data_IF_676321327163
#
_entry.id   IF_676321327163
#
_cell.length_a   1.000
_cell.length_b   1.000
_cell.length_c   1.000
_cell.angle_alpha   90.00
_cell.angle_beta   90.00
_cell.angle_gamma   90.00
#
_symmetry.space_group_name_H-M   'P 1'
#
loop_
_entity.id
_entity.type
_entity.pdbx_description
1 polymer ?
#
# COMPACT_ATOMS: atom_id res chain seq x y z
N UNK A 1 -28.74 7.17 56.00
CA UNK A 1 -27.43 7.17 56.25
C UNK A 1 -27.32 8.54 55.04
N UNK A 2 -26.48 9.58 55.51
CA UNK A 2 -25.91 11.15 55.24
C UNK A 2 -26.19 10.88 53.54
N UNK A 3 -25.58 12.36 53.14
CA UNK A 3 -26.34 13.09 52.68
C UNK A 3 -25.66 13.96 51.64
N UNK A 4 -26.13 15.14 50.75
CA UNK A 4 -25.63 15.95 50.25
C UNK A 4 -25.18 16.25 48.83
N UNK A 5 -25.62 16.02 47.80
CA UNK A 5 -24.78 16.11 46.41
C UNK A 5 -24.00 17.27 46.21
N UNK A 6 -23.22 17.33 45.25
CA UNK A 6 -22.47 18.95 44.27
C UNK A 6 -22.84 18.68 43.30
N UNK A 7 -22.95 20.29 42.49
CA UNK A 7 -23.74 20.77 41.80
C UNK A 7 -23.44 21.36 40.45
N UNK A 8 -24.07 21.71 40.03
CA UNK A 8 -24.36 21.90 38.18
C UNK A 8 -23.45 23.03 37.76
N UNK A 9 -22.33 23.67 36.56
CA UNK A 9 -22.41 24.62 35.83
C UNK A 9 -22.12 24.07 34.36
N UNK A 10 -23.00 24.04 33.24
CA UNK A 10 -23.51 25.15 32.52
C UNK A 10 -22.42 25.95 31.78
N UNK A 11 -22.19 25.76 30.86
CA UNK A 11 -21.45 26.56 29.91
C UNK A 11 -22.06 27.14 29.06
N UNK A 12 -21.63 28.84 28.91
CA UNK A 12 -22.61 29.33 27.46
C UNK A 12 -21.59 30.45 26.84
N UNK A 13 -22.12 30.61 25.99
CA UNK A 13 -21.24 31.48 24.63
C UNK A 13 -21.22 32.66 24.87
N UNK A 14 -20.50 33.81 24.24
CA UNK A 14 -20.54 35.26 24.44
C UNK A 14 -21.37 36.03 23.45
N UNK A 15 -22.41 37.10 23.34
CA UNK A 15 -21.76 38.06 22.55
C UNK A 15 -21.81 39.72 23.60
N UNK A 16 -21.13 40.42 22.35
CA UNK A 16 -21.49 41.63 22.53
C UNK A 16 -22.21 42.87 23.17
N UNK A 17 -21.85 44.33 23.08
CA UNK A 17 -21.93 45.16 23.86
C UNK A 17 -23.45 46.19 22.66
N UNK A 18 -23.73 46.78 23.94
CA UNK A 18 -23.92 48.35 23.38
C UNK A 18 -23.04 49.29 24.71
N UNK A 19 -22.74 50.21 24.90
CA UNK A 19 -22.97 51.39 24.00
C UNK A 19 -24.29 52.17 24.08
N UNK A 20 -24.35 54.31 23.73
CA UNK A 20 -23.64 54.35 23.33
C UNK A 20 -23.51 55.89 24.42
N UNK A 21 -22.79 57.36 24.41
CA UNK A 21 -23.37 58.35 23.18
C UNK A 21 -22.21 59.38 23.90
N UNK A 22 -21.93 60.34 22.97
CA UNK A 22 -21.97 61.16 21.81
C UNK A 22 -20.72 61.92 21.43
N UNK A 23 -19.86 62.49 20.26
CA UNK A 23 -20.29 62.85 18.96
C UNK A 23 -20.06 64.59 19.43
N UNK A 24 -19.84 65.57 18.31
CA UNK A 24 -19.47 65.38 16.78
C UNK A 24 -18.22 65.60 16.21
N UNK A 25 -17.49 65.22 15.44
CA UNK A 25 -16.91 65.19 13.94
C UNK A 25 -16.27 67.10 13.88
N UNK A 26 -15.61 67.24 12.86
CA UNK A 26 -14.67 66.24 11.55
C UNK A 26 -13.77 67.51 10.88
N UNK A 27 -12.91 67.73 9.87
CA UNK A 27 -12.61 67.23 8.62
C UNK A 27 -11.51 66.68 7.77
N UNK A 28 -11.11 66.41 6.64
CA UNK A 28 -10.26 65.99 6.06
C UNK A 28 -9.09 66.31 5.21
N UNK A 29 -8.12 65.85 4.91
CA UNK A 29 -7.48 66.13 3.52
C UNK A 29 -5.86 67.45 3.69
N UNK A 30 -4.89 67.39 3.02
CA UNK A 30 -3.77 66.62 2.26
C UNK A 30 -2.93 66.06 2.85
N UNK A 31 -1.76 66.35 1.52
CA UNK A 31 -1.08 64.82 1.83
C UNK A 31 0.86 65.28 1.41
N UNK A 32 1.50 64.18 1.17
CA UNK A 32 2.72 63.74 0.89
C UNK A 32 4.20 63.51 1.75
N UNK A 33 4.72 62.04 1.41
CA UNK A 33 6.44 62.35 2.03
C UNK A 33 7.15 63.25 0.95
N UNK A 34 8.19 63.21 1.61
CA UNK A 34 9.60 62.18 1.00
C UNK A 34 10.03 61.77 2.43
N UNK A 35 10.95 60.78 2.06
CA UNK A 35 12.27 60.64 3.13
C UNK A 35 13.48 61.00 2.22
N UNK A 36 14.13 61.06 3.38
CA UNK A 36 15.79 60.39 3.19
C UNK A 36 16.53 60.51 4.41
N UNK A 37 17.68 59.30 4.60
CA UNK A 37 18.46 59.13 5.06
C UNK A 37 19.67 60.13 6.10
N UNK A 38 19.87 59.83 6.82
CA UNK A 38 20.85 60.02 8.07
C UNK A 38 21.20 59.52 9.12
N UNK A 39 22.60 59.26 9.16
CA UNK A 39 23.21 58.70 10.25
C UNK A 39 22.86 58.80 11.73
N UNK A 40 22.98 57.80 12.36
CA UNK A 40 22.63 58.07 14.31
C UNK A 40 24.15 58.59 14.35
N UNK A 41 23.18 59.64 15.14
CA UNK A 41 24.07 60.83 15.44
C UNK A 41 25.27 59.94 17.13
N UNK A 42 26.59 59.91 17.45
CA UNK A 42 27.25 59.05 17.81
C UNK A 42 27.06 59.89 19.20
N UNK A 43 26.76 59.09 20.43
CA UNK A 43 26.48 59.29 21.42
C UNK A 43 27.82 60.18 22.45
N UNK A 44 28.84 60.65 21.97
CA UNK A 44 29.96 61.21 22.69
C UNK A 44 29.70 62.35 22.11
N UNK A 45 28.75 62.98 21.34
CA UNK A 45 29.17 64.44 21.01
C UNK A 45 27.31 65.23 20.99
N UNK A 46 26.66 64.27 21.79
CA UNK A 46 25.64 64.50 22.85
C UNK A 46 25.88 64.74 24.31
N UNK A 47 26.95 63.80 24.63
CA UNK A 47 27.69 64.02 25.79
C UNK A 47 28.64 64.98 25.93
N UNK A 48 29.56 65.26 25.00
CA UNK A 48 30.15 66.61 24.95
C UNK A 48 29.23 67.91 25.50
N UNK A 49 28.22 67.65 24.23
CA UNK A 49 27.37 68.99 24.16
C UNK A 49 26.53 69.29 25.63
N UNK A 50 26.27 68.20 26.40
CA UNK A 50 25.82 68.25 27.51
C UNK A 50 26.54 68.61 28.88
N UNK A 51 27.88 68.22 28.45
CA UNK A 51 29.03 68.65 29.33
C UNK A 51 29.48 69.97 29.55
N UNK A 52 29.35 70.43 28.28
CA UNK A 52 29.78 72.29 27.91
C UNK A 52 29.13 73.26 28.36
N UNK A 53 27.43 72.56 28.24
CA UNK A 53 25.96 73.48 28.73
C UNK A 53 26.15 73.28 30.37
N UNK A 54 26.37 72.09 30.77
CA UNK A 54 26.25 71.77 32.36
C UNK A 54 27.60 72.86 32.78
N UNK A 55 28.74 72.58 32.54
CA UNK A 55 29.89 73.27 33.02
C UNK A 55 29.38 74.39 32.75
N UNK A 56 29.27 75.15 31.72
CA UNK A 56 28.88 76.84 31.52
C UNK A 56 27.76 77.23 32.42
N UNK A 57 27.11 76.33 32.37
CA UNK A 57 25.80 77.04 32.88
C UNK A 57 25.97 76.82 34.78
N UNK A 58 26.88 76.08 35.45
CA UNK A 58 27.45 76.20 36.68
C UNK A 58 28.09 77.01 36.98
N UNK A 59 28.96 77.49 35.59
CA UNK A 59 30.31 78.61 36.19
C UNK A 59 29.69 79.79 36.33
N UNK A 60 28.43 79.86 34.88
CA UNK A 60 27.69 81.32 34.92
C UNK A 60 26.93 81.71 36.08
N UNK A 61 26.30 80.39 36.15
CA UNK A 61 25.68 80.70 37.88
C UNK A 61 26.35 81.20 39.19
N UNK A 62 27.49 80.30 39.39
CA UNK A 62 28.71 80.42 40.07
C UNK A 62 29.62 81.80 40.19
N UNK A 63 29.38 82.11 38.56
CA UNK A 63 29.94 84.30 38.85
C UNK A 63 28.95 84.63 39.05
N UNK A 64 27.62 84.38 38.63
CA UNK A 64 26.70 84.94 39.13
C UNK A 64 26.23 85.73 40.46
N UNK A 65 26.71 84.35 41.18
CA UNK A 65 26.49 84.23 42.60
C UNK A 65 27.63 84.91 43.36
N UNK A 66 29.04 84.68 43.15
CA UNK A 66 30.47 85.31 43.42
C UNK A 66 29.96 86.85 44.13
N UNK A 67 29.55 87.66 43.69
CA UNK A 67 29.26 88.59 44.06
C UNK A 67 28.42 88.87 45.28
N UNK A 68 27.96 87.42 45.94
CA UNK A 68 26.44 87.52 46.61
C UNK A 68 27.49 86.60 48.26
N UNK A 69 27.63 85.44 47.01
CA UNK A 69 29.03 84.32 48.46
C UNK A 69 29.83 85.17 48.48
N UNK A 70 31.00 86.02 48.42
CA UNK A 70 31.55 87.33 48.68
C UNK A 70 31.16 87.57 49.99
N UNK A 71 30.24 88.63 50.20
CA UNK A 71 29.65 89.07 51.59
C UNK A 71 28.90 87.93 52.08
N UNK A 72 28.29 87.27 51.82
CA UNK A 72 27.83 86.60 52.76
C UNK A 72 28.90 85.41 53.58
N UNK A 73 30.30 84.42 52.86
CA UNK A 73 31.55 84.30 53.85
C UNK A 73 31.99 85.11 54.33
N UNK A 74 32.28 86.44 54.12
CA UNK A 74 32.89 87.28 54.66
C UNK A 74 32.08 87.23 55.96
N UNK A 75 30.63 87.64 55.86
CA UNK A 75 29.79 87.72 57.15
C UNK A 75 29.83 86.78 57.82
N UNK A 76 29.61 85.33 57.64
CA UNK A 76 29.72 84.21 58.48
C UNK A 76 31.31 84.27 58.56
N UNK A 77 32.39 84.29 58.19
CA UNK A 77 33.57 84.14 58.88
C UNK A 77 34.09 85.29 59.85
N UNK A 78 32.99 86.72 59.52
CA UNK A 78 32.77 87.49 60.77
C UNK A 78 32.38 87.05 62.01
N UNK A 79 31.33 86.45 62.09
CA UNK A 79 30.35 86.00 63.13
C UNK A 79 31.19 84.61 63.68
N UNK A 80 31.84 83.86 63.24
CA UNK A 80 32.91 82.75 64.07
C UNK A 80 33.93 83.36 64.01
N UNK A 81 34.31 84.04 63.52
CA UNK A 81 35.81 84.85 64.31
C UNK A 81 35.54 86.11 65.41
N UNK A 82 34.64 86.62 65.27
CA UNK A 82 34.02 87.41 66.37
C UNK A 82 32.81 87.45 66.63
N UNK A 83 31.62 86.94 67.44
CA UNK A 83 30.69 86.26 67.66
C UNK A 83 30.23 87.90 68.11
N UNK A 84 29.08 88.43 67.54
CA UNK A 84 28.75 90.11 68.13
C UNK A 84 28.52 89.54 69.73
N UNK A 85 29.64 90.28 70.66
CA UNK A 85 29.07 90.10 71.93
C UNK A 85 27.89 91.35 72.43
N UNK A 86 26.96 90.51 72.96
CA UNK A 86 25.70 90.61 72.77
C UNK A 86 25.90 91.54 74.17
N UNK A 87 26.42 92.71 74.49
CA UNK A 87 26.67 93.66 75.42
C UNK A 87 25.51 94.06 75.54
N UNK A 88 24.51 94.27 76.47
CA UNK A 88 23.01 94.80 75.95
C UNK A 88 23.16 95.99 76.52
N UNK A 89 22.54 96.79 74.95
CA UNK A 89 22.59 97.95 74.57
C UNK A 89 21.36 99.01 75.01
N UNK A 90 21.41 98.49 76.41
CA UNK A 90 20.50 99.40 77.12
C UNK A 90 21.62 99.53 78.29
N UNK A 91 22.15 98.56 79.19
CA UNK A 91 22.78 98.92 79.76
C UNK A 91 24.29 99.64 79.04
N UNK A 92 24.50 99.18 78.13
CA UNK A 92 25.73 99.93 77.29
C UNK A 92 25.36 101.28 76.96
N UNK A 93 24.07 101.90 76.81
CA UNK A 93 23.49 103.01 76.70
C UNK A 93 23.52 103.97 77.81
N UNK A 94 23.08 103.37 79.26
CA UNK A 94 23.15 103.96 80.73
C UNK A 94 24.76 104.24 80.70
N UNK A 95 25.75 103.44 80.44
CA UNK A 95 26.96 103.40 81.11
C UNK A 95 27.69 105.04 80.25
N UNK A 96 26.77 104.63 78.94
CA UNK A 96 27.41 105.77 78.30
C UNK A 96 26.59 107.40 78.41
N UNK A 97 25.75 107.61 79.55
CA UNK A 97 24.95 108.79 79.81
C UNK A 97 25.42 108.94 80.80
N UNK A 98 26.01 107.93 81.66
CA UNK A 98 26.63 107.86 83.11
C UNK A 98 27.34 109.85 83.49
N UNK A 99 27.32 110.13 84.70
CA UNK A 99 28.09 111.31 84.58
C UNK A 99 28.71 111.78 85.63
N UNK A 100 27.76 110.69 87.19
CA UNK A 100 28.42 110.68 88.69
C UNK A 100 28.79 109.21 88.34
N UNK A 101 29.59 108.85 89.23
CA UNK A 101 30.08 107.25 90.12
C UNK A 101 28.69 106.59 90.00
N UNK A 102 27.78 107.43 90.80
CA UNK A 102 26.60 106.67 91.02
C UNK A 102 26.42 105.78 89.81
N UNK A 103 25.91 106.64 88.51
CA UNK A 103 25.44 106.72 87.53
C UNK A 103 25.87 105.51 87.13
N UNK A 104 27.69 105.39 86.68
CA UNK A 104 28.14 104.09 86.24
C UNK A 104 27.51 102.74 87.32
N UNK A 105 27.39 102.72 88.48
CA UNK A 105 27.21 101.59 89.38
C UNK A 105 25.85 101.24 89.04
N UNK A 106 24.88 102.31 88.77
CA UNK A 106 23.60 101.88 88.04
C UNK A 106 23.32 101.35 86.95
N UNK A 107 24.77 101.56 86.39
CA UNK A 107 24.26 101.29 84.64
C UNK A 107 24.96 99.64 84.78
N UNK A 108 25.55 98.81 86.00
CA UNK A 108 26.29 97.85 85.81
C UNK A 108 25.37 96.93 86.07
N UNK A 109 24.48 97.49 87.31
CA UNK A 109 23.15 96.84 88.23
C UNK A 109 22.06 96.51 87.05
N UNK A 110 22.05 95.69 86.11
CA UNK A 110 21.09 94.24 85.70
C UNK A 110 22.04 92.78 85.55
N UNK A 111 22.57 92.61 86.94
CA UNK A 111 22.77 91.46 87.18
C UNK A 111 21.59 90.35 87.51
N UNK A 112 21.33 89.79 85.95
CA UNK A 112 20.29 88.85 86.30
C UNK A 112 20.07 87.62 87.19
N UNK A 113 18.09 88.20 88.13
CA UNK A 113 17.85 87.72 89.34
C UNK A 113 17.84 85.69 88.98
N UNK A 114 18.50 85.16 88.06
CA UNK A 114 18.51 83.94 87.38
C UNK A 114 19.79 83.56 88.03
N UNK A 115 20.86 84.33 88.38
CA UNK A 115 22.48 84.13 89.09
C UNK A 115 22.23 83.04 90.04
N UNK A 116 21.12 83.00 91.02
CA UNK A 116 21.44 81.93 91.97
C UNK A 116 21.15 80.82 91.95
N UNK A 117 20.33 80.33 91.19
CA UNK A 117 19.73 79.46 89.93
C UNK A 117 20.52 78.63 89.18
N UNK A 118 21.75 79.42 88.94
CA UNK A 118 22.66 79.17 87.41
C UNK A 118 23.33 77.58 87.80
N UNK A 119 23.92 77.23 89.29
CA UNK A 119 24.62 75.71 89.67
C UNK A 119 23.26 74.65 89.60
N UNK A 120 22.52 74.74 90.03
CA UNK A 120 21.41 73.78 89.53
C UNK A 120 21.06 73.48 87.98
N UNK A 121 20.48 74.79 87.04
CA UNK A 121 20.23 74.56 86.01
C UNK A 121 21.35 73.89 85.14
N UNK A 122 22.73 74.35 85.46
CA UNK A 122 23.92 74.11 85.02
C UNK A 122 23.36 71.69 84.98
N UNK A 123 23.77 71.63 86.54
CA UNK A 123 23.31 69.71 87.13
C UNK A 123 22.38 69.57 86.39
N UNK A 124 21.25 70.01 86.19
CA UNK A 124 19.93 69.63 85.28
C UNK A 124 20.84 69.24 83.84
N UNK A 125 21.62 70.28 83.13
CA UNK A 125 21.77 70.32 81.51
C UNK A 125 22.72 69.27 81.83
N UNK A 126 24.00 68.85 82.86
CA UNK A 126 24.92 68.47 82.72
C UNK A 126 24.26 66.54 82.74
N UNK A 127 23.01 66.82 83.24
CA UNK A 127 22.23 65.40 83.56
C UNK A 127 21.67 64.75 82.18
N UNK A 128 21.03 66.14 81.36
CA UNK A 128 20.39 66.27 80.19
C UNK A 128 21.69 64.89 79.72
N UNK A 129 22.84 66.04 79.41
CA UNK A 129 24.10 65.94 78.79
C UNK A 129 24.57 64.30 78.57
N UNK A 130 25.08 63.71 79.91
CA UNK A 130 24.63 62.31 80.77
C UNK A 130 24.50 61.52 79.75
N UNK A 131 22.61 61.97 79.78
CA UNK A 131 21.78 61.07 79.91
C UNK A 131 21.36 60.73 78.12
N UNK A 132 22.03 61.92 77.32
CA UNK A 132 21.59 61.65 75.58
C UNK A 132 23.01 60.90 75.13
N UNK A 133 24.00 61.21 76.20
CA UNK A 133 25.62 60.22 75.57
C UNK A 133 25.29 58.80 76.22
N UNK A 134 24.59 58.55 76.97
CA UNK A 134 24.26 57.29 77.07
C UNK A 134 23.65 56.90 76.17
N UNK A 135 22.28 57.19 75.78
CA UNK A 135 21.35 57.52 75.23
C UNK A 135 21.86 56.92 73.40
N UNK A 136 22.77 57.95 73.04
CA UNK A 136 23.47 57.78 72.34
C UNK A 136 24.50 56.35 71.70
N UNK A 137 25.09 56.40 73.09
CA UNK A 137 25.27 54.90 73.27
C UNK A 137 24.64 53.88 73.05
N UNK A 138 23.87 53.75 73.43
CA UNK A 138 22.94 52.52 73.71
C UNK A 138 22.53 52.58 72.01
N UNK A 139 22.12 53.57 71.81
CA UNK A 139 22.02 53.21 70.01
C UNK A 139 22.75 52.50 69.10
N UNK A 140 24.12 53.13 69.42
CA UNK A 140 25.55 52.68 68.85
C UNK A 140 25.49 51.20 68.92
N UNK A 141 25.22 50.70 70.05
CA UNK A 141 25.30 49.68 70.46
C UNK A 141 24.73 48.33 70.02
N UNK A 142 22.83 49.25 69.69
CA UNK A 142 21.62 48.04 69.42
C UNK A 142 21.77 48.24 67.90
N UNK A 143 23.40 49.21 67.15
CA UNK A 143 23.23 48.86 65.77
C UNK A 143 24.04 47.59 64.97
N UNK A 144 24.53 47.58 66.08
CA UNK A 144 25.98 46.91 65.67
C UNK A 144 25.21 45.43 65.01
N UNK A 145 24.58 44.78 65.95
CA UNK A 145 23.79 43.27 65.89
C UNK A 145 23.10 43.57 64.68
N UNK A 146 22.81 44.35 64.35
CA UNK A 146 21.40 44.89 62.96
C UNK A 146 21.99 44.49 62.14
N UNK A 147 23.48 45.34 61.98
CA UNK A 147 24.34 45.21 60.41
C UNK A 147 25.08 44.13 60.90
N UNK A 148 25.00 43.17 61.40
CA UNK A 148 25.92 41.88 61.19
C UNK A 148 24.54 41.08 60.88
N UNK A 149 23.83 41.16 61.19
CA UNK A 149 22.31 40.43 60.66
C UNK A 149 21.97 40.58 59.51
N UNK A 150 21.94 41.79 58.89
CA UNK A 150 22.03 42.56 57.65
C UNK A 150 23.01 42.14 56.46
N UNK A 151 24.36 42.09 57.28
CA UNK A 151 25.26 41.34 56.04
C UNK A 151 25.27 39.63 55.94
N UNK A 152 24.85 39.35 57.04
CA UNK A 152 24.68 37.52 56.62
C UNK A 152 23.81 37.51 56.01
N UNK A 153 22.15 37.96 55.90
CA UNK A 153 21.34 38.15 55.12
C UNK A 153 21.61 38.29 53.62
N UNK A 154 22.28 39.45 53.45
CA UNK A 154 22.65 39.95 51.97
C UNK A 154 23.99 38.68 51.79
N UNK A 155 24.41 37.81 52.25
CA UNK A 155 25.43 36.65 52.09
C UNK A 155 24.65 35.59 51.65
N UNK A 156 23.64 35.24 52.50
CA UNK A 156 22.69 34.13 52.25
C UNK A 156 22.19 34.94 50.58
N UNK A 157 21.67 35.75 50.46
CA UNK A 157 20.87 36.21 49.56
C UNK A 157 21.99 36.21 47.91
N UNK A 158 23.05 35.95 48.10
CA UNK A 158 24.14 35.97 46.74
C UNK A 158 24.35 35.00 46.78
N UNK A 159 24.66 33.89 48.23
CA UNK A 159 24.62 32.33 47.35
C UNK A 159 23.67 31.75 47.06
N UNK A 160 22.49 32.43 47.27
CA UNK A 160 21.08 31.79 46.59
C UNK A 160 20.97 32.07 45.31
N UNK A 161 21.47 33.71 45.19
CA UNK A 161 21.71 33.94 43.23
C UNK A 161 22.27 33.19 42.72
N UNK A 162 23.34 32.84 43.27
CA UNK A 162 24.50 32.06 42.27
C UNK A 162 23.71 30.34 42.25
N UNK A 163 23.37 30.20 42.92
CA UNK A 163 22.15 28.34 42.77
C UNK A 163 21.44 28.45 42.30
N UNK A 164 20.45 29.83 42.29
CA UNK A 164 19.42 29.75 41.19
C UNK A 164 20.12 30.33 39.77
N UNK A 165 20.92 31.30 39.53
CA UNK A 165 21.41 31.14 37.96
C UNK A 165 22.10 29.96 37.91
N UNK A 166 22.52 29.21 38.62
CA UNK A 166 23.31 28.20 38.28
C UNK A 166 22.36 26.64 37.84
N UNK A 167 21.41 26.81 38.42
CA UNK A 167 20.70 25.73 38.31
C UNK A 167 19.37 26.01 36.98
N UNK A 168 19.26 27.09 36.59
CA UNK A 168 18.54 27.82 35.24
C UNK A 168 19.66 28.15 34.04
N UNK A 169 21.09 27.62 34.63
CA UNK A 169 22.39 27.28 33.59
C UNK A 169 22.30 25.60 33.06
N UNK A 170 21.51 24.89 34.25
CA UNK A 170 21.65 23.63 33.76
C UNK A 170 20.07 23.28 33.39
N UNK A 171 18.55 23.97 33.73
CA UNK A 171 17.52 23.63 33.12
C UNK A 171 17.23 24.26 31.38
N UNK A 172 18.77 25.41 31.11
CA UNK A 172 18.66 25.79 29.46
C UNK A 172 19.23 24.33 28.71
N UNK A 173 20.03 23.72 29.15
CA UNK A 173 20.08 22.24 28.02
C UNK A 173 19.44 21.40 28.10
N UNK A 174 18.80 21.10 29.39
CA UNK A 174 17.76 20.09 29.45
C UNK A 174 16.58 20.25 28.86
N UNK A 175 15.77 21.74 28.67
CA UNK A 175 14.88 21.53 27.79
C UNK A 175 15.29 21.93 26.13
N UNK A 176 16.44 21.98 25.81
CA UNK A 176 16.69 21.93 24.37
C UNK A 176 16.72 20.72 24.42
N UNK A 177 17.45 19.40 25.10
CA UNK A 177 17.30 18.01 25.07
C UNK A 177 16.00 17.47 24.96
N UNK A 178 14.58 18.28 25.93
CA UNK A 178 14.02 17.51 25.63
C UNK A 178 13.47 17.59 24.21
N UNK A 179 13.15 18.90 23.65
CA UNK A 179 12.51 19.25 22.37
C UNK A 179 12.81 18.55 21.39
N UNK A 180 14.31 18.56 21.20
CA UNK A 180 15.33 17.48 20.53
C UNK A 180 14.39 15.88 20.55
N UNK A 181 14.26 15.27 21.79
CA UNK A 181 13.70 13.95 21.81
C UNK A 181 12.25 13.90 21.35
N UNK A 182 11.15 15.23 21.75
CA UNK A 182 10.06 14.92 21.59
C UNK A 182 9.94 15.14 19.53
N UNK A 183 11.02 15.65 19.14
CA UNK A 183 11.20 15.86 17.60
C UNK A 183 11.60 15.26 16.84
N UNK A 184 12.33 13.77 17.96
CA UNK A 184 12.87 12.48 17.42
C UNK A 184 11.76 11.51 17.87
N UNK A 185 10.82 11.80 18.71
CA UNK A 185 9.63 10.43 19.26
C UNK A 185 8.90 10.84 17.89
N UNK A 186 7.99 12.28 17.19
CA UNK A 186 7.23 12.82 16.29
C UNK A 186 7.70 11.77 14.89
N UNK A 187 9.11 11.96 14.78
CA UNK A 187 9.62 11.80 13.53
C UNK A 187 9.90 9.88 13.15
N UNK A 188 9.31 9.41 14.39
CA UNK A 188 9.88 8.18 14.68
C UNK A 188 8.38 7.34 14.65
N UNK A 189 7.36 7.90 15.00
CA UNK A 189 5.72 7.88 14.85
C UNK A 189 5.39 8.27 13.16
N UNK A 190 5.81 8.71 13.25
CA UNK A 190 5.99 9.08 11.28
C UNK A 190 5.82 8.44 10.45
N UNK A 191 7.48 7.89 11.09
CA UNK A 191 7.69 6.64 10.00
C UNK A 191 7.44 5.74 10.29
N UNK A 192 7.04 5.14 11.60
CA UNK A 192 6.10 4.05 12.12
C UNK A 192 4.65 4.02 11.57
N UNK A 193 3.71 5.09 11.68
CA UNK A 193 2.53 5.23 10.50
C UNK A 193 2.91 5.19 8.76
N UNK A 194 3.97 5.49 8.52
CA UNK A 194 4.19 5.11 6.89
C UNK A 194 4.71 3.76 6.48
N UNK A 195 5.42 3.33 7.30
CA UNK A 195 5.93 1.60 7.84
C UNK A 195 4.32 1.03 7.85
N UNK A 196 3.74 1.49 8.80
CA UNK A 196 2.22 0.02 8.91
C UNK A 196 1.55 0.53 7.33
N UNK A 197 1.12 1.59 6.66
CA UNK A 197 0.33 1.88 5.43
C UNK A 197 1.27 1.19 4.61
N UNK A 198 2.40 1.18 4.34
CA UNK A 198 3.32 0.90 3.29
C UNK A 198 3.35 -1.04 3.82
N UNK A 199 2.88 -1.32 4.51
CA UNK A 199 2.31 -2.91 4.93
C UNK A 199 0.94 -3.42 4.57
N UNK A 200 0.27 -2.24 4.41
CA UNK A 200 -1.22 -2.55 4.37
C UNK A 200 -1.68 -2.89 2.86
N UNK A 201 -0.86 -2.25 1.98
CA UNK A 201 -1.19 -2.61 0.17
C UNK A 201 -0.47 -4.47 0.09
N UNK A 202 1.11 -4.97 0.90
CA UNK A 202 1.62 -5.87 0.45
C UNK A 202 0.60 -7.18 1.39
N UNK A 203 0.42 -6.45 2.24
CA UNK A 203 -0.54 -7.73 3.13
C UNK A 203 -1.55 -8.20 2.47
N UNK A 204 -3.01 -7.04 1.67
CA UNK A 204 -3.95 -7.31 1.13
C UNK A 204 -3.28 -8.32 -0.01
N UNK A 205 -2.77 -7.94 -0.74
CA UNK A 205 -2.13 -8.85 -2.03
C UNK A 205 -2.04 -10.08 -1.70
N UNK A 206 -1.21 -10.44 -0.42
CA UNK A 206 -0.54 -11.93 -0.18
C UNK A 206 -2.22 -12.25 0.24
N UNK A 207 -3.09 -11.83 0.89
CA UNK A 207 -4.20 -12.66 1.40
C UNK A 207 -5.07 -12.89 0.07
N UNK A 208 -5.23 -11.54 -0.75
CA UNK A 208 -5.76 -12.02 -2.43
C UNK A 208 -4.92 -13.38 -2.74
N UNK A 209 -4.15 -13.73 -2.89
CA UNK A 209 -3.36 -14.50 -3.56
C UNK A 209 -3.27 -16.05 -3.09
N UNK A 210 -3.28 -15.58 -1.66
CA UNK A 210 -3.76 -17.35 -0.57
C UNK A 210 -5.31 -17.74 -0.65
N UNK A 211 -6.29 -16.49 -1.23
CA UNK A 211 -7.47 -17.14 -2.05
C UNK A 211 -7.30 -17.82 -3.45
N UNK A 212 -6.70 -17.48 -4.04
CA UNK A 212 -6.17 -18.11 -5.39
C UNK A 212 -5.61 -19.19 -5.55
N UNK A 213 -4.54 -19.34 -4.51
CA UNK A 213 -3.84 -20.52 -4.27
C UNK A 213 -5.17 -21.52 -3.93
N UNK A 214 -5.82 -21.31 -2.89
CA UNK A 214 -6.95 -22.47 -2.29
C UNK A 214 -8.40 -22.80 -3.21
N UNK A 215 -8.22 -21.66 -4.43
CA UNK A 215 -8.98 -21.70 -5.31
C UNK A 215 -8.58 -22.88 -5.95
N UNK A 216 -7.21 -22.86 -6.78
CA UNK A 216 -6.41 -23.79 -7.30
C UNK A 216 -6.28 -25.24 -6.69
N UNK A 217 -5.84 -24.98 -5.31
CA UNK A 217 -5.57 -26.81 -5.00
C UNK A 217 -7.20 -27.03 -4.90
N UNK A 218 -8.50 -26.72 -4.66
CA UNK A 218 -9.73 -26.90 -4.82
C UNK A 218 -9.82 -27.71 -6.30
N UNK A 219 -9.84 -27.13 -7.28
CA UNK A 219 -9.80 -27.04 -8.65
C UNK A 219 -8.90 -28.65 -8.61
N UNK A 220 -7.69 -28.43 -8.59
CA UNK A 220 -6.38 -29.47 -9.11
C UNK A 220 -6.83 -30.45 -8.58
N UNK A 221 -7.69 -30.64 -7.16
CA UNK A 221 -7.75 -31.95 -6.00
C UNK A 221 -8.96 -32.18 -7.15
N UNK A 222 -10.29 -31.75 -7.43
CA UNK A 222 -10.99 -32.04 -8.35
C UNK A 222 -10.40 -33.12 -9.78
N UNK A 223 -9.74 -31.78 -10.25
CA UNK A 223 -9.02 -32.97 -11.44
C UNK A 223 -8.16 -33.85 -10.88
N UNK A 224 -7.60 -34.49 -10.39
CA UNK A 224 -7.30 -35.76 -9.68
C UNK A 224 -7.83 -36.54 -9.94
N UNK A 225 -9.11 -36.82 -9.04
CA UNK A 225 -9.74 -37.48 -8.73
C UNK A 225 -11.04 -37.68 -9.95
N UNK A 226 -11.17 -36.86 -10.78
CA UNK A 226 -11.64 -36.75 -12.49
C UNK A 226 -10.54 -38.02 -12.72
N UNK A 227 -9.12 -38.01 -13.08
CA UNK A 227 -8.30 -38.29 -13.71
C UNK A 227 -8.34 -39.64 -13.12
N UNK A 228 -8.26 -40.07 -11.65
CA UNK A 228 -8.32 -41.20 -11.23
C UNK A 228 -9.42 -42.08 -11.47
N UNK A 229 -10.70 -41.65 -11.77
CA UNK A 229 -12.03 -42.25 -11.93
C UNK A 229 -12.05 -42.36 -13.16
N UNK A 230 -11.37 -42.20 -14.10
CA UNK A 230 -11.17 -42.13 -15.82
C UNK A 230 -10.16 -43.20 -15.90
N UNK A 231 -9.06 -42.94 -15.42
CA UNK A 231 -8.24 -44.55 -15.33
C UNK A 231 -8.55 -45.74 -14.82
N UNK A 232 -9.53 -45.58 -14.23
CA UNK A 232 -10.77 -46.69 -13.34
C UNK A 232 -11.39 -47.51 -14.50
N UNK A 233 -12.02 -45.90 -15.25
CA UNK A 233 -12.96 -46.94 -16.08
C UNK A 233 -12.06 -47.04 -17.33
N UNK A 234 -11.06 -46.87 -17.51
CA UNK A 234 -10.37 -47.16 -18.84
C UNK A 234 -9.48 -48.80 -18.57
N UNK A 235 -9.24 -48.79 -17.22
CA UNK A 235 -8.90 -50.11 -16.73
C UNK A 235 -9.86 -51.04 -16.69
N UNK A 236 -10.89 -50.83 -16.86
CA UNK A 236 -12.11 -51.81 -16.57
C UNK A 236 -12.73 -52.20 -18.01
N UNK A 237 -12.56 -50.78 -18.88
CA UNK A 237 -12.98 -51.26 -20.37
C UNK A 237 -11.68 -52.51 -20.90
N UNK A 238 -10.49 -51.92 -20.79
CA UNK A 238 -9.19 -52.75 -20.93
C UNK A 238 -9.80 -54.58 -20.30
N UNK A 239 -10.15 -54.62 -19.28
CA UNK A 239 -10.56 -55.80 -18.42
C UNK A 239 -11.62 -56.41 -19.48
N UNK A 240 -12.76 -55.61 -20.06
CA UNK A 240 -13.98 -56.03 -20.84
C UNK A 240 -13.19 -56.82 -21.95
N UNK A 241 -12.43 -55.64 -22.60
CA UNK A 241 -11.75 -56.36 -23.77
C UNK A 241 -11.29 -57.48 -23.44
N UNK A 242 -10.12 -57.55 -22.86
CA UNK A 242 -9.45 -58.94 -22.67
C UNK A 242 -9.99 -60.05 -22.57
N UNK A 243 -10.98 -60.03 -21.14
CA UNK A 243 -12.82 -61.02 -21.42
C UNK A 243 -12.99 -61.70 -22.27
N UNK A 244 -13.23 -60.30 -23.77
CA UNK A 244 -14.38 -60.56 -25.20
C UNK A 244 -13.06 -61.41 -25.58
N UNK A 245 -11.45 -61.02 -25.94
CA UNK A 245 -10.99 -61.54 -26.54
C UNK A 245 -9.98 -63.15 -26.17
N UNK A 246 -10.45 -63.21 -25.11
CA UNK A 246 -10.27 -64.70 -24.32
C UNK A 246 -11.52 -65.28 -24.63
N UNK A 247 -12.86 -64.76 -24.70
CA UNK A 247 -14.14 -65.95 -25.08
C UNK A 247 -13.53 -65.85 -27.02
N UNK A 248 -13.34 -64.76 -27.50
CA UNK A 248 -12.67 -65.07 -29.10
C UNK A 248 -12.13 -66.33 -29.32
N UNK A 249 -10.87 -65.91 -28.64
CA UNK A 249 -9.72 -67.11 -28.57
C UNK A 249 -10.19 -68.68 -28.18
N UNK A 250 -11.35 -68.73 -27.16
CA UNK A 250 -11.83 -70.23 -26.67
C UNK A 250 -12.91 -70.43 -27.82
N UNK A 251 -13.35 -69.80 -28.36
CA UNK A 251 -14.55 -70.08 -29.09
C UNK A 251 -14.07 -70.86 -30.18
N UNK A 252 -13.91 -71.82 -30.93
CA UNK A 252 -13.82 -72.55 -32.26
C UNK A 252 -14.52 -71.28 -33.12
N UNK A 253 -13.81 -71.27 -34.18
CA UNK A 253 -14.12 -70.33 -35.32
C UNK A 253 -15.16 -71.01 -36.24
N UNK A 254 -15.38 -71.89 -35.45
CA UNK A 254 -16.65 -72.91 -36.18
C UNK A 254 -17.41 -73.38 -34.58
N UNK A 255 -18.79 -73.33 -34.42
CA UNK A 255 -18.76 -74.31 -33.77
C UNK A 255 -19.60 -75.74 -34.10
N UNK A 256 -19.63 -76.47 -33.10
CA UNK A 256 -20.53 -77.86 -33.06
C UNK A 256 -21.37 -78.36 -34.43
N UNK A 257 -22.46 -77.21 -34.10
CA UNK A 257 -23.46 -77.75 -35.14
C UNK A 257 -23.15 -77.15 -36.47
N UNK A 258 -22.41 -75.71 -36.59
CA UNK A 258 -22.43 -75.06 -38.24
C UNK A 258 -21.30 -75.98 -38.24
N UNK A 259 -20.46 -76.76 -37.90
CA UNK A 259 -19.13 -77.44 -38.16
C UNK A 259 -20.04 -79.22 -39.03
N UNK A 260 -20.79 -79.15 -38.22
CA UNK A 260 -21.95 -80.43 -39.06
C UNK A 260 -22.39 -79.78 -39.93
N UNK A 261 -23.12 -78.92 -39.87
CA UNK A 261 -24.20 -78.30 -41.16
C UNK A 261 -23.08 -78.09 -42.07
N UNK A 262 -21.62 -77.89 -42.29
CA UNK A 262 -20.90 -77.72 -43.19
C UNK A 262 -20.33 -78.45 -43.83
N UNK A 263 -19.93 -79.76 -43.21
CA UNK A 263 -19.98 -81.02 -43.50
C UNK A 263 -20.74 -81.74 -44.09
N UNK A 264 -22.25 -81.64 -43.88
CA UNK A 264 -23.09 -82.21 -44.25
C UNK A 264 -23.76 -81.40 -45.52
N UNK A 265 -23.47 -80.34 -45.67
CA UNK A 265 -24.00 -79.13 -46.92
C UNK A 265 -22.87 -79.59 -48.02
N UNK A 266 -21.46 -79.77 -47.22
CA UNK A 266 -20.58 -80.47 -48.33
C UNK A 266 -20.70 -82.23 -48.71
N UNK A 267 -21.23 -83.10 -47.95
CA UNK A 267 -21.96 -84.54 -48.30
C UNK A 267 -23.04 -84.65 -49.25
N UNK A 268 -23.76 -83.31 -49.37
CA UNK A 268 -25.00 -83.11 -50.27
C UNK A 268 -24.40 -82.48 -51.20
N UNK A 269 -23.81 -81.57 -51.70
CA UNK A 269 -23.07 -80.95 -52.50
C UNK A 269 -22.56 -82.36 -53.26
N UNK A 270 -21.40 -82.75 -52.80
CA UNK A 270 -20.99 -83.75 -53.62
C UNK A 270 -21.47 -85.06 -53.87
N UNK A 271 -22.96 -85.31 -53.42
CA UNK A 271 -23.72 -86.50 -53.99
C UNK A 271 -24.53 -86.15 -55.23
N UNK A 272 -25.00 -84.34 -54.77
CA UNK A 272 -25.45 -83.77 -56.07
C UNK A 272 -24.83 -83.91 -56.89
N UNK A 273 -23.59 -83.33 -57.42
CA UNK A 273 -22.62 -83.15 -58.68
C UNK A 273 -22.40 -84.61 -58.62
N UNK A 274 -21.97 -85.76 -58.08
CA UNK A 274 -22.05 -87.13 -58.62
C UNK A 274 -23.54 -87.32 -59.28
N UNK A 275 -24.77 -87.52 -59.16
CA UNK A 275 -25.74 -87.78 -59.82
C UNK A 275 -26.10 -86.66 -60.85
N UNK A 276 -25.44 -85.22 -60.71
CA UNK A 276 -25.25 -84.61 -61.98
C UNK A 276 -24.51 -85.05 -63.05
N UNK A 277 -23.27 -86.03 -62.54
CA UNK A 277 -22.75 -86.57 -63.38
C UNK A 277 -23.75 -87.73 -64.08
N UNK A 278 -23.88 -88.63 -63.11
CA UNK A 278 -24.68 -89.97 -63.61
C UNK A 278 -25.63 -89.41 -64.75
N UNK A 279 -26.41 -88.14 -64.47
CA UNK A 279 -27.61 -87.76 -65.20
C UNK A 279 -27.26 -87.35 -66.58
N UNK A 280 -25.78 -86.92 -66.58
CA UNK A 280 -24.79 -86.20 -67.65
C UNK A 280 -24.90 -87.48 -68.52
N UNK A 281 -24.44 -88.26 -68.05
CA UNK A 281 -23.57 -89.88 -68.53
C UNK A 281 -24.87 -90.39 -68.94
N UNK A 282 -26.33 -90.28 -68.98
CA UNK A 282 -27.85 -90.63 -69.07
C UNK A 282 -28.17 -90.38 -70.64
N UNK A 283 -27.57 -88.84 -71.07
CA UNK A 283 -28.06 -87.71 -71.99
C UNK A 283 -27.16 -88.58 -73.15
N UNK A 284 -27.60 -89.58 -73.95
CA UNK A 284 -27.73 -90.21 -74.82
C UNK A 284 -27.91 -89.39 -75.98
N UNK A 285 -27.02 -89.46 -77.45
CA UNK A 285 -27.25 -88.79 -78.63
C UNK A 285 -28.51 -88.87 -79.26
N UNK A 286 -28.23 -90.64 -79.14
CA UNK A 286 -29.58 -91.04 -79.78
C UNK A 286 -31.25 -90.65 -79.66
N UNK A 287 -31.58 -89.56 -80.29
CA UNK A 287 -32.87 -89.09 -79.77
C UNK A 287 -32.96 -87.24 -79.16
N UNK A 288 -31.15 -87.14 -79.10
CA UNK A 288 -31.62 -85.83 -79.13
C UNK A 288 -31.65 -84.74 -80.16
N UNK A 289 -32.00 -83.55 -80.29
CA UNK A 289 -32.89 -82.69 -81.25
C UNK A 289 -31.49 -82.22 -82.52
N UNK A 290 -31.43 -82.36 -83.46
CA UNK A 290 -30.79 -82.02 -84.15
C UNK A 290 -30.15 -80.16 -84.19
N UNK A 291 -31.18 -79.78 -83.76
CA UNK A 291 -31.23 -78.18 -83.64
C UNK A 291 -30.41 -77.90 -82.58
N UNK A 292 -29.94 -78.67 -81.05
CA UNK A 292 -29.81 -78.90 -80.13
C UNK A 292 -28.46 -79.33 -80.72
N UNK A 293 -27.42 -79.99 -81.29
CA UNK A 293 -26.60 -80.54 -81.84
C UNK A 293 -25.93 -79.72 -82.54
N UNK A 294 -26.43 -78.96 -83.19
CA UNK A 294 -25.79 -77.91 -84.34
C UNK A 294 -26.22 -76.34 -83.12
N UNK A 295 -26.18 -76.42 -82.55
CA UNK A 295 -26.04 -75.39 -81.27
C UNK A 295 -25.06 -75.69 -80.66
N UNK A 296 -24.65 -76.40 -80.12
CA UNK A 296 -23.62 -77.28 -79.55
C UNK A 296 -22.00 -76.93 -80.01
N UNK A 297 -22.57 -77.31 -81.42
CA UNK A 297 -21.37 -77.24 -82.54
C UNK A 297 -21.17 -75.91 -82.85
N UNK A 298 -21.69 -75.17 -82.95
CA UNK A 298 -21.53 -73.41 -83.11
C UNK A 298 -21.10 -72.93 -82.27
N UNK A 299 -21.45 -73.34 -80.97
CA UNK A 299 -20.52 -72.94 -79.50
C UNK A 299 -19.54 -73.86 -79.19
N UNK A 300 -19.22 -74.52 -79.80
CA UNK A 300 -17.73 -75.30 -80.17
C UNK A 300 -17.13 -74.30 -80.41
N UNK A 301 -17.39 -74.14 -81.94
CA UNK A 301 -16.25 -73.34 -83.34
C UNK A 301 -16.55 -72.06 -82.69
N UNK A 302 -17.41 -71.21 -81.97
CA UNK A 302 -16.98 -69.95 -81.26
C UNK A 302 -16.12 -70.15 -80.29
N UNK A 303 -15.80 -70.92 -79.82
CA UNK A 303 -14.79 -71.35 -78.41
C UNK A 303 -15.55 -71.05 -77.14
N UNK A 304 -17.10 -70.28 -76.78
CA UNK A 304 -17.79 -70.53 -76.31
C UNK A 304 -18.66 -71.29 -75.17
N UNK A 305 -17.87 -72.54 -75.93
CA UNK A 305 -18.53 -73.82 -75.14
C UNK A 305 -17.15 -74.81 -75.13
N UNK A 306 -16.05 -75.32 -73.94
CA UNK A 306 -15.39 -75.66 -73.48
C UNK A 306 -16.21 -77.63 -73.50
N UNK A 307 -15.98 -78.31 -74.23
CA UNK A 307 -16.47 -79.46 -74.33
C UNK A 307 -15.82 -80.35 -73.07
N UNK A 308 -14.48 -80.03 -72.41
CA UNK A 308 -13.76 -80.72 -71.05
C UNK A 308 -14.47 -80.46 -70.13
N UNK A 309 -14.88 -79.30 -69.91
CA UNK A 309 -15.58 -78.90 -68.90
C UNK A 309 -17.35 -79.15 -68.79
N UNK A 310 -17.43 -79.74 -69.52
CA UNK A 310 -18.74 -80.37 -69.40
C UNK A 310 -19.58 -82.13 -68.74
N UNK A 311 -17.70 -82.69 -69.05
CA UNK A 311 -17.90 -83.83 -68.42
C UNK A 311 -19.01 -84.81 -69.11
N UNK A 312 -19.52 -84.87 -70.58
CA UNK A 312 -19.66 -85.54 -71.03
C UNK A 312 -19.42 -86.85 -71.39
N UNK A 313 -20.35 -88.21 -71.72
CA UNK A 313 -19.53 -89.26 -71.76
C UNK A 313 -18.85 -89.32 -73.18
N UNK A 314 -18.23 -90.84 -73.69
CA UNK A 314 -17.29 -90.54 -74.40
C UNK A 314 -17.80 -90.43 -75.59
N UNK A 315 -18.68 -91.25 -75.91
CA UNK A 315 -19.40 -91.52 -77.23
C UNK A 315 -20.27 -90.03 -78.06
N UNK A 316 -20.68 -89.46 -77.06
CA UNK A 316 -21.19 -87.83 -77.28
C UNK A 316 -20.18 -87.19 -77.27
N UNK A 317 -18.85 -87.07 -76.91
CA UNK A 317 -17.73 -86.09 -77.38
C UNK A 317 -17.36 -86.62 -78.44
N UNK A 318 -17.24 -87.76 -78.83
CA UNK A 318 -17.00 -88.32 -80.39
C UNK A 318 -17.65 -87.87 -80.88
N UNK A 319 -19.00 -88.13 -81.03
CA UNK A 319 -19.83 -87.69 -82.28
C UNK A 319 -20.56 -85.87 -82.52
N UNK A 320 -20.04 -85.42 -81.15
CA UNK A 320 -20.07 -83.98 -81.16
C UNK A 320 -18.70 -83.43 -81.64
N UNK A 321 -17.55 -83.73 -81.92
CA UNK A 321 -16.37 -83.73 -82.36
C UNK A 321 -16.50 -83.89 -84.07
N UNK A 322 -17.24 -85.29 -84.41
CA UNK A 322 -17.07 -85.78 -85.53
C UNK A 322 -18.42 -84.88 -86.19
N UNK A 323 -19.74 -84.29 -86.04
CA UNK A 323 -19.93 -83.28 -86.73
C UNK A 323 -19.07 -82.34 -86.86
N UNK A 324 -18.74 -81.83 -85.88
CA UNK A 324 -17.46 -80.85 -86.18
C UNK A 324 -16.43 -80.98 -87.51
N UNK A 325 -16.11 -81.86 -87.66
CA UNK A 325 -15.18 -82.37 -88.88
C UNK A 325 -15.74 -82.39 -89.80
N UNK A 326 -17.00 -83.21 -89.85
CA UNK A 326 -17.99 -83.04 -91.48
C UNK A 326 -17.99 -81.68 -91.90
N UNK A 327 -18.56 -80.74 -90.73
CA UNK A 327 -18.27 -78.80 -91.28
C UNK A 327 -17.28 -79.05 -91.29
N UNK A 328 -16.07 -78.79 -90.82
CA UNK A 328 -14.69 -78.31 -90.99
C UNK A 328 -14.06 -78.81 -92.39
N UNK A 329 -14.51 -79.42 -93.01
CA UNK A 329 -14.27 -80.07 -94.39
C UNK A 329 -14.78 -79.56 -95.35
N UNK A 330 -15.14 -78.43 -95.43
CA UNK A 330 -15.98 -77.53 -96.64
C UNK A 330 -15.59 -76.27 -96.56
N UNK A 331 -15.00 -76.02 -97.92
CA UNK A 331 -14.40 -74.79 -98.18
C UNK A 331 -15.37 -73.67 -98.76
N UNK A 332 -16.43 -74.25 -98.82
CA UNK A 332 -17.61 -73.45 -99.24
C UNK A 332 -18.83 -72.98 -97.57
N UNK A 333 -18.44 -71.53 -97.60
CA UNK A 333 -19.01 -71.31 -96.29
C UNK A 333 -20.78 -71.30 -96.09
N UNK A 334 -21.17 -71.34 -97.42
CA UNK A 334 -22.81 -71.45 -97.70
C UNK A 334 -22.98 -73.21 -97.68
N UNK A 335 -22.26 -73.78 -97.73
CA UNK A 335 -22.63 -75.59 -97.63
C UNK A 335 -22.48 -76.12 -96.07
N UNK A 336 -21.54 -75.30 -95.08
CA UNK A 336 -21.24 -75.36 -93.36
C UNK A 336 -22.45 -75.85 -93.17
N UNK A 337 -23.71 -74.84 -93.05
CA UNK A 337 -24.68 -75.18 -92.28
C UNK A 337 -25.83 -76.35 -93.12
N UNK A 338 -25.96 -76.61 -93.90
CA UNK A 338 -26.74 -77.85 -94.31
C UNK A 338 -25.68 -79.07 -94.07
N UNK A 339 -24.52 -79.07 -94.07
CA UNK A 339 -24.09 -80.43 -93.82
C UNK A 339 -23.71 -80.27 -92.51
N UNK A 340 -23.96 -79.34 -91.78
CA UNK A 340 -23.82 -79.52 -90.22
C UNK A 340 -25.47 -80.02 -89.62
N UNK A 341 -26.30 -79.24 -90.20
CA UNK A 341 -27.64 -80.40 -90.43
C UNK A 341 -27.58 -81.49 -90.46
N UNK A 342 -27.27 -82.16 -91.46
CA UNK A 342 -27.07 -83.58 -92.57
C UNK A 342 -26.37 -84.34 -91.46
N UNK A 343 -25.18 -84.06 -91.06
CA UNK A 343 -24.08 -84.43 -89.41
C UNK A 343 -25.25 -84.16 -88.41
N UNK A 344 -25.80 -83.24 -87.60
CA UNK A 344 -26.43 -83.70 -87.11
C UNK A 344 -27.80 -84.49 -86.73
N UNK A 345 -28.32 -85.05 -88.11
CA UNK A 345 -29.82 -85.84 -88.59
C UNK A 345 -28.85 -87.12 -87.92
N UNK A 346 -28.04 -87.48 -88.96
CA UNK A 346 -27.03 -88.78 -89.13
C UNK A 346 -26.46 -89.39 -88.05
N UNK A 347 -26.33 -88.16 -86.70
CA UNK A 347 -25.50 -88.46 -85.63
C UNK A 347 -27.10 -88.83 -84.33
N UNK A 348 -28.01 -88.02 -84.29
CA UNK A 348 -29.66 -88.24 -83.91
C UNK A 348 -30.30 -89.34 -84.06
N UNK A 349 -30.16 -90.27 -85.80
CA UNK A 349 -30.96 -91.05 -86.31
C UNK A 349 -30.40 -92.05 -86.41
N UNK A 350 -29.21 -92.25 -86.84
CA UNK A 350 -28.42 -93.21 -87.18
C UNK A 350 -28.30 -92.97 -89.04
N UNK A 351 -27.62 -93.60 -89.43
CA UNK A 351 -26.90 -94.32 -91.05
C UNK A 351 -28.16 -94.86 -91.30
N UNK A 352 -29.22 -95.03 -92.62
CA UNK A 352 -30.32 -95.57 -93.12
C UNK A 352 -29.14 -96.26 -93.95
N UNK A 353 -29.70 -97.71 -93.55
CA UNK A 353 -29.53 -99.19 -94.65
C UNK A 353 -29.38 -99.16 -95.67
N UNK A 354 -28.39 -99.00 -96.60
CA UNK A 354 -28.65 -99.44 -97.72
C UNK A 354 -28.85 -101.00 -98.07
N UNK A 355 -29.55 -101.92 -98.55
CA UNK A 355 -29.89 -103.24 -98.63
C UNK A 355 -30.09 -103.14 -100.62
N UNK A 356 -29.14 -104.33 -100.75
CA UNK A 356 -29.27 -104.58 -102.39
C UNK A 356 -29.66 -105.97 -102.88
N UNK A 357 -30.23 -105.54 -104.12
CA UNK A 357 -30.96 -106.29 -105.36
C UNK A 357 -31.87 -107.71 -104.23
N UNK A 358 -33.04 -108.32 -105.07
CA UNK A 358 -33.24 -107.77 -106.83
C UNK A 358 -33.97 -108.67 -107.62
N UNK A 359 -34.89 -108.34 -108.15
CA UNK A 359 -35.47 -109.28 -109.02
C UNK A 359 -35.96 -109.03 -110.23
N UNK A 360 -35.73 -109.84 -111.47
CA UNK A 360 -35.75 -109.76 -113.00
C UNK A 360 -36.95 -110.21 -113.83
N UNK A 361 -37.42 -109.64 -114.76
CA UNK A 361 -37.85 -109.84 -115.92
C UNK A 361 -39.04 -110.50 -116.06
N UNK A 362 -39.47 -110.08 -117.72
CA UNK A 362 -40.54 -111.20 -118.22
C UNK A 362 -42.11 -110.43 -117.86
N UNK A 363 -42.80 -109.91 -118.89
CA UNK A 363 -42.86 -109.99 -120.42
C UNK A 363 -43.61 -109.01 -121.16
N UNK A 364 -43.18 -108.56 -122.25
CA UNK A 364 -43.39 -108.82 -123.85
C UNK A 364 -41.96 -108.16 -124.48
#
# INVERSE_FOLDING_TARGET
MSSAPAPSARSEAPPALPAATEVPAEPPAAPLMPADASAPVAEASLQAMLAESSEASVDQMMTSMIPYLSPIVRHQVQLDVSPPLHTDVAAQRRLNSAVEFDDVLAALQPLPDSLPDLPRRIGELEAQLRSAEAGAAAAKRSVVPQMLARESAKQLLKISSSTVESLEAENRPLRSTNIRVDALLQKMNESTGLHTRNLELPQAEVAERDTVIHAMERRLAKEREAFKAAVAANTQQTRQLHAILIKAKKGKFVDADTAHSLEDLQKRNTHRLHSNRVLRSHVSLVGMDPEILILAVQGMTASELNLADLELDQDTFVALQRIQAEAAGLSDPHAVPAALEKAAHQVAHGAPQANPTGWRGLRQ
#
